data_IF_305518250572
#
_entry.id   IF_305518250572
#
_cell.length_a   1.000
_cell.length_b   1.000
_cell.length_c   1.000
_cell.angle_alpha   90.00
_cell.angle_beta   90.00
_cell.angle_gamma   90.00
#
_symmetry.space_group_name_H-M   'P 1'
#
loop_
_entity.id
_entity.type
_entity.pdbx_description
1 polymer ?
#
# COMPACT_ATOMS: atom_id res chain seq x y z
N UNK A 1 24.76 -55.25 22.38
CA UNK A 1 25.33 -53.84 21.68
C UNK A 1 24.11 -53.49 20.08
N UNK A 2 22.80 -53.27 20.56
CA UNK A 2 21.64 -53.49 20.11
C UNK A 2 20.61 -52.59 20.39
N UNK A 3 20.34 -52.43 21.61
CA UNK A 3 19.01 -51.82 22.62
C UNK A 3 19.17 -50.43 22.09
N UNK A 4 20.42 -49.25 22.39
CA UNK A 4 20.54 -47.78 22.09
C UNK A 4 20.09 -47.28 21.11
N UNK A 5 19.96 -47.72 19.63
CA UNK A 5 19.52 -47.83 18.53
C UNK A 5 18.70 -46.71 18.44
N UNK A 6 17.26 -47.43 19.15
CA UNK A 6 15.70 -47.68 19.12
C UNK A 6 15.44 -46.24 19.53
N UNK A 7 15.67 -45.84 20.59
CA UNK A 7 15.42 -44.76 21.94
C UNK A 7 15.89 -43.11 21.05
N UNK A 8 16.98 -43.10 20.56
CA UNK A 8 17.35 -41.84 19.48
C UNK A 8 16.42 -42.04 18.48
N UNK A 9 15.60 -42.73 17.96
CA UNK A 9 15.07 -42.27 16.75
C UNK A 9 13.67 -41.84 17.29
N UNK A 10 13.18 -42.03 18.20
CA UNK A 10 11.76 -41.65 18.47
C UNK A 10 11.97 -40.53 19.02
N UNK A 11 12.71 -40.25 20.15
CA UNK A 11 12.36 -38.66 19.84
C UNK A 11 12.70 -37.30 18.62
N UNK A 12 13.84 -37.99 18.19
CA UNK A 12 14.11 -37.15 16.87
C UNK A 12 12.70 -36.89 15.92
N UNK A 13 11.70 -38.43 15.98
CA UNK A 13 10.69 -38.14 14.60
C UNK A 13 9.90 -37.44 15.68
N UNK A 14 9.31 -37.19 16.89
CA UNK A 14 8.48 -36.45 17.40
C UNK A 14 8.78 -34.91 17.51
N UNK A 15 9.81 -34.81 17.64
CA UNK A 15 10.45 -33.39 17.69
C UNK A 15 10.43 -32.56 16.43
N UNK A 16 10.73 -33.13 15.42
CA UNK A 16 10.33 -32.68 13.51
C UNK A 16 8.84 -32.36 13.57
N UNK A 17 8.03 -33.41 14.28
CA UNK A 17 6.62 -33.23 13.83
C UNK A 17 6.01 -32.48 14.41
N UNK A 18 6.78 -31.97 15.62
CA UNK A 18 5.87 -30.37 16.67
C UNK A 18 6.37 -29.73 15.83
N UNK A 19 7.61 -29.50 15.48
CA UNK A 19 8.37 -28.33 14.90
C UNK A 19 7.92 -28.08 13.52
N UNK A 20 7.17 -29.06 12.70
CA UNK A 20 6.86 -28.82 11.57
C UNK A 20 5.13 -27.93 12.04
N UNK A 21 4.85 -28.69 12.70
CA UNK A 21 3.65 -28.09 13.47
C UNK A 21 3.39 -26.61 13.76
N UNK A 22 4.03 -26.23 14.29
CA UNK A 22 4.45 -24.82 15.17
C UNK A 22 4.57 -24.23 13.94
N UNK A 23 5.50 -24.76 12.86
CA UNK A 23 5.95 -23.74 12.07
C UNK A 23 4.84 -23.36 10.62
N UNK A 24 3.72 -24.19 10.91
CA UNK A 24 2.47 -24.56 9.91
C UNK A 24 2.06 -23.51 10.27
N UNK A 25 1.68 -23.72 12.04
CA UNK A 25 0.66 -22.59 12.18
C UNK A 25 1.25 -21.05 12.26
N UNK A 26 2.47 -20.91 12.27
CA UNK A 26 3.03 -19.34 12.02
C UNK A 26 2.56 -18.89 10.53
N UNK A 27 3.12 -19.34 9.64
CA UNK A 27 2.58 -19.41 8.17
C UNK A 27 1.50 -19.39 8.05
N UNK A 28 0.52 -19.96 8.71
CA UNK A 28 -1.30 -20.02 8.66
C UNK A 28 -0.88 -18.30 9.16
N UNK A 29 -1.05 -17.88 10.37
CA UNK A 29 -1.44 -17.06 11.41
C UNK A 29 -0.58 -15.51 10.62
N UNK A 30 0.73 -15.62 9.76
CA UNK A 30 0.92 -15.05 9.02
C UNK A 30 0.10 -14.69 7.62
N UNK A 31 -0.52 -15.33 7.25
CA UNK A 31 -1.79 -15.74 6.06
C UNK A 31 -2.35 -14.68 6.72
N UNK A 32 -3.43 -15.20 7.45
CA UNK A 32 -4.30 -14.42 8.30
C UNK A 32 -4.33 -13.20 8.32
N UNK A 33 -3.05 -12.83 8.92
CA UNK A 33 -2.62 -10.85 8.95
C UNK A 33 -2.31 -10.58 7.82
N UNK A 34 -1.84 -11.40 6.53
CA UNK A 34 -2.17 -10.69 5.26
C UNK A 34 -3.72 -10.56 4.90
N UNK A 35 -4.25 -11.39 5.04
CA UNK A 35 -5.66 -11.17 4.34
C UNK A 35 -6.46 -9.93 5.21
N UNK A 36 -5.82 -9.60 6.71
CA UNK A 36 -6.90 -8.72 7.37
C UNK A 36 -5.71 -7.33 6.68
N UNK A 37 -4.38 -7.66 6.20
CA UNK A 37 -4.41 -6.30 5.55
C UNK A 37 -4.70 -5.91 4.34
N UNK A 38 -4.69 -6.67 3.59
CA UNK A 38 -5.69 -6.71 2.44
C UNK A 38 -6.84 -6.40 2.61
N UNK A 39 -7.83 -6.32 3.31
CA UNK A 39 -9.13 -5.98 3.65
C UNK A 39 -9.28 -4.62 4.15
N UNK A 40 -8.20 -4.16 5.45
CA UNK A 40 -7.90 -3.18 5.95
C UNK A 40 -7.54 -2.01 4.57
N UNK A 41 -6.32 -2.50 3.55
CA UNK A 41 -6.14 -1.69 2.35
C UNK A 41 -7.31 -1.70 1.23
N UNK A 42 -8.12 -2.26 1.45
CA UNK A 42 -9.26 -1.89 0.44
C UNK A 42 -10.75 -0.59 1.24
N UNK A 43 -10.67 -0.59 2.26
CA UNK A 43 -11.12 0.36 3.35
C UNK A 43 -9.97 1.61 3.33
N UNK A 44 -8.71 1.16 3.40
CA UNK A 44 -7.97 2.86 3.09
C UNK A 44 -8.35 3.13 1.70
N UNK A 45 -8.18 2.40 0.89
CA UNK A 45 -8.57 2.92 -1.04
C UNK A 45 -9.71 3.00 -1.01
N UNK A 46 -11.01 3.15 -0.25
CA UNK A 46 -12.13 3.53 -0.82
C UNK A 46 -11.74 4.66 -0.21
N UNK A 47 -11.49 5.35 1.28
CA UNK A 47 -11.64 6.48 1.50
C UNK A 47 -11.11 7.35 1.11
N UNK A 48 -9.70 6.88 0.85
CA UNK A 48 -8.64 8.07 0.01
C UNK A 48 -10.02 8.35 -1.36
N UNK A 49 -10.35 8.00 -2.00
CA UNK A 49 -11.32 7.72 -3.15
C UNK A 49 -12.48 8.73 -3.48
N UNK A 50 -12.78 8.95 -1.53
CA UNK A 50 -13.18 10.29 -1.54
C UNK A 50 -13.03 11.41 -1.44
N UNK A 51 -11.58 11.24 -0.88
CA UNK A 51 -11.09 12.27 -0.42
C UNK A 51 -10.81 13.26 -2.43
N UNK A 52 -11.22 14.66 -2.01
CA UNK A 52 -11.06 15.19 -3.36
C UNK A 52 -9.13 15.10 -4.13
N UNK A 53 -8.93 15.35 -5.01
CA UNK A 53 -7.77 15.11 -5.55
C UNK A 53 -7.58 16.62 -6.02
N UNK A 54 -5.88 16.90 -5.78
CA UNK A 54 -5.30 18.21 -5.64
C UNK A 54 -4.76 18.32 -7.19
N UNK A 55 -5.13 17.16 -7.96
CA UNK A 55 -4.32 17.66 -9.18
C UNK A 55 -2.36 16.94 -9.52
N UNK A 56 -2.21 17.01 -8.33
CA UNK A 56 -0.69 16.40 -8.64
C UNK A 56 -0.67 15.43 -7.19
N UNK A 57 0.78 13.99 -7.86
CA UNK A 57 1.13 13.11 -6.53
C UNK A 57 2.31 14.53 -5.67
N UNK A 58 2.27 13.82 -4.48
CA UNK A 58 3.20 14.47 -3.50
C UNK A 58 3.99 13.10 -2.81
N UNK A 59 4.70 12.43 -2.47
CA UNK A 59 5.53 12.08 -1.03
C UNK A 59 4.92 12.17 0.25
N UNK A 60 5.19 11.25 1.21
CA UNK A 60 5.02 11.05 2.82
C UNK A 60 5.92 12.76 3.44
N UNK A 61 6.89 12.88 2.42
CA UNK A 61 7.24 14.50 3.15
C UNK A 61 7.02 15.99 2.30
N UNK A 62 5.89 15.45 1.87
CA UNK A 62 4.87 16.46 1.22
C UNK A 62 5.70 17.32 0.06
N UNK A 63 6.42 16.20 -0.67
CA UNK A 63 7.62 16.81 -1.75
C UNK A 63 6.54 16.21 -2.81
N UNK A 64 6.30 16.76 -4.34
CA UNK A 64 6.24 16.58 -5.62
C UNK A 64 6.94 15.81 -5.98
N UNK A 65 6.00 14.46 -7.07
CA UNK A 65 6.79 13.61 -7.82
C UNK A 65 6.60 14.02 -8.84
N UNK A 66 7.49 13.20 -9.98
CA UNK A 66 7.05 13.16 -11.55
C UNK A 66 6.24 12.95 -12.11
N UNK A 67 5.29 12.41 -11.50
CA UNK A 67 3.82 11.84 -12.14
C UNK A 67 3.42 12.56 -12.07
N UNK A 68 2.66 12.45 -13.42
CA UNK A 68 1.67 13.07 -14.28
C UNK A 68 0.98 11.93 -15.24
N UNK A 69 -0.19 12.14 -15.50
CA UNK A 69 -1.24 11.73 -16.51
C UNK A 69 -0.89 11.86 -17.58
N UNK A 70 -0.74 10.44 -18.52
CA UNK A 70 -0.03 10.47 -20.04
C UNK A 70 -1.52 10.79 -21.16
N UNK A 71 -2.86 10.72 -20.31
CA UNK A 71 -4.07 11.65 -20.90
C UNK A 71 -3.92 12.99 -20.20
N UNK A 72 -4.35 13.78 -21.55
CA UNK A 72 -4.79 15.10 -20.83
C UNK A 72 -6.06 15.65 -20.34
N UNK A 73 -6.02 14.63 -18.90
CA UNK A 73 -7.26 14.84 -17.99
C UNK A 73 -7.05 16.36 -17.20
N UNK A 74 -7.89 16.85 -16.83
CA UNK A 74 -7.96 18.38 -16.04
C UNK A 74 -7.95 18.08 -14.97
N UNK A 75 -8.06 17.07 -14.49
CA UNK A 75 -7.46 16.70 -13.18
C UNK A 75 -6.00 16.68 -12.68
N UNK A 76 -5.27 16.01 -13.83
CA UNK A 76 -4.07 16.39 -13.47
C UNK A 76 -3.33 17.62 -13.87
N UNK A 77 -4.23 19.26 -13.91
CA UNK A 77 -3.95 20.00 -14.14
C UNK A 77 -2.41 20.72 -13.33
N UNK A 78 -2.50 20.29 -12.16
CA UNK A 78 -1.75 20.95 -10.62
C UNK A 78 -0.49 20.52 -11.15
N UNK A 79 -0.20 19.16 -11.46
CA UNK A 79 1.20 18.59 -11.97
C UNK A 79 1.82 19.28 -13.08
N UNK A 80 1.49 19.66 -13.90
CA UNK A 80 1.67 20.95 -15.12
C UNK A 80 2.70 22.14 -14.25
N UNK A 81 2.19 22.43 -12.99
CA UNK A 81 2.43 23.94 -12.34
C UNK A 81 3.49 23.44 -11.38
N UNK A 82 3.78 22.31 -10.80
CA UNK A 82 4.92 21.70 -9.63
C UNK A 82 5.64 20.89 -10.16
N UNK A 83 7.05 20.67 -9.82
CA UNK A 83 7.94 20.31 -10.23
C UNK A 83 8.39 18.94 -9.01
N UNK A 84 9.51 18.37 -9.55
CA UNK A 84 10.11 17.45 -8.33
C UNK A 84 10.58 18.00 -7.31
N UNK A 85 11.17 18.02 -6.29
CA UNK A 85 11.81 18.58 -5.18
C UNK A 85 10.92 19.85 -4.70
N UNK A 86 9.57 20.21 -4.98
CA UNK A 86 8.95 21.04 -4.89
C UNK A 86 8.16 20.67 -3.71
N UNK A 87 7.67 21.15 -2.72
CA UNK A 87 7.16 20.87 -1.13
C UNK A 87 5.86 21.60 -0.86
N UNK A 88 4.65 20.97 -0.68
CA UNK A 88 3.50 21.71 -0.12
C UNK A 88 4.04 22.06 1.13
N UNK A 89 3.37 23.14 2.05
CA UNK A 89 3.63 23.73 3.04
C UNK A 89 2.75 24.49 3.92
N UNK A 90 1.44 24.53 2.80
CA UNK A 90 0.09 25.20 3.31
C UNK A 90 -0.83 24.56 2.46
N UNK A 91 -2.17 24.87 3.26
CA UNK A 91 -3.53 25.13 2.03
C UNK A 91 -4.14 26.10 3.11
N UNK A 92 -4.91 26.87 1.89
CA UNK A 92 -5.72 28.36 2.64
C UNK A 92 -5.21 28.31 3.88
N UNK A 93 -3.96 28.92 3.46
CA UNK A 93 -3.04 29.86 4.52
C UNK A 93 -2.87 28.65 5.88
N UNK A 94 -3.47 27.47 6.30
CA UNK A 94 -2.99 26.54 7.04
C UNK A 94 -1.71 26.02 6.68
N UNK A 95 -0.78 25.77 7.38
CA UNK A 95 0.27 24.89 7.18
C UNK A 95 -0.07 23.44 7.43
N UNK A 96 0.65 22.94 6.82
CA UNK A 96 1.18 21.15 7.03
C UNK A 96 2.13 20.94 6.34
N UNK A 97 2.59 19.85 7.47
CA UNK A 97 3.39 19.11 7.93
C UNK A 97 3.48 17.24 7.45
N UNK A 98 2.26 16.75 7.36
CA UNK A 98 1.58 15.94 6.94
C UNK A 98 0.89 15.13 5.83
N UNK A 99 0.65 14.39 5.26
CA UNK A 99 -0.39 13.92 4.46
C UNK A 99 -1.65 14.07 5.54
N UNK A 100 -1.93 13.15 6.47
CA UNK A 100 -2.98 13.59 7.77
C UNK A 100 -3.73 14.96 7.73
N UNK A 101 -2.90 16.28 7.92
CA UNK A 101 -3.00 17.46 7.68
C UNK A 101 -3.78 17.83 6.64
N UNK A 102 -3.53 17.69 5.37
CA UNK A 102 -4.11 17.65 3.96
C UNK A 102 -4.95 16.82 4.06
N UNK A 103 -4.85 15.76 4.37
CA UNK A 103 -6.35 15.13 4.18
C UNK A 103 -7.18 15.47 4.86
N UNK A 104 -6.94 16.11 6.23
CA UNK A 104 -7.93 16.34 7.08
C UNK A 104 -8.53 17.47 6.66
N UNK A 105 -7.69 18.47 6.12
CA UNK A 105 -8.54 20.16 5.30
C UNK A 105 -9.27 19.50 4.02
N UNK A 106 -8.64 18.40 2.83
CA UNK A 106 -9.60 18.30 2.13
C UNK A 106 -10.85 17.81 2.20
N UNK A 107 -11.01 16.70 3.32
CA UNK A 107 -11.68 16.02 3.71
C UNK A 107 -13.33 16.77 3.80
N UNK A 108 -13.55 18.11 4.38
CA UNK A 108 -14.32 19.09 4.63
C UNK A 108 -14.40 20.17 3.15
N UNK A 109 -14.01 19.40 2.20
CA UNK A 109 -14.25 20.56 0.73
C UNK A 109 -14.67 19.61 -0.42
N UNK A 110 -15.21 19.90 -1.20
CA UNK A 110 -16.11 19.36 -2.48
C UNK A 110 -15.39 19.62 -3.67
N UNK A 111 -15.39 18.42 -4.80
CA UNK A 111 -14.76 18.35 -5.54
C UNK A 111 -15.78 19.32 -6.73
N UNK A 112 -14.65 20.42 -7.58
CA UNK A 112 -14.94 21.48 -8.47
C UNK A 112 -14.56 23.11 -7.20
N UNK A 113 -14.40 22.74 -6.04
CA UNK A 113 -13.92 23.85 -5.41
C UNK A 113 -12.12 24.31 -5.28
N UNK A 114 -12.07 25.72 -5.53
CA UNK A 114 -10.86 26.06 -4.99
C UNK A 114 -10.10 26.00 -3.88
N UNK A 115 -9.15 25.75 -3.39
CA UNK A 115 -8.09 26.03 -2.73
C UNK A 115 -6.80 26.84 -2.94
N UNK A 116 -6.56 27.66 -2.54
CA UNK A 116 -4.65 28.06 -2.48
C UNK A 116 -3.85 27.05 -1.28
N UNK A 117 -2.66 26.74 -2.75
CA UNK A 117 -1.97 25.47 -1.82
C UNK A 117 -0.06 26.64 -2.03
N UNK A 118 0.06 26.60 -1.06
CA UNK A 118 1.53 27.36 -1.00
C UNK A 118 2.43 26.32 -1.31
N UNK A 119 3.18 26.82 -2.00
CA UNK A 119 4.75 25.47 -2.57
C UNK A 119 5.37 26.15 -2.27
N UNK A 120 6.70 25.80 -1.41
CA UNK A 120 8.25 25.79 -1.37
C UNK A 120 8.71 24.96 -2.62
N UNK A 121 9.01 26.09 -3.43
CA UNK A 121 9.82 25.73 -4.77
C UNK A 121 11.51 25.01 -4.41
N UNK A 122 11.87 24.24 -5.32
CA UNK A 122 13.16 23.78 -5.00
C UNK A 122 13.91 25.06 -5.25
N UNK A 123 13.89 26.07 -5.33
CA UNK A 123 15.13 26.91 -5.77
C UNK A 123 14.50 27.26 -4.01
N UNK A 124 14.02 27.64 -3.18
CA UNK A 124 13.81 28.23 -1.51
C UNK A 124 12.76 29.74 -1.48
N UNK A 125 12.06 29.34 -3.12
CA UNK A 125 11.25 30.61 -2.64
C UNK A 125 9.59 29.91 -2.74
N UNK A 126 8.97 30.69 -1.99
CA UNK A 126 7.37 30.09 -1.70
C UNK A 126 6.37 30.93 -2.92
N UNK A 127 5.61 30.11 -3.47
CA UNK A 127 4.75 30.57 -4.52
C UNK A 127 3.19 29.56 -4.04
N UNK A 128 2.13 30.44 -4.38
CA UNK A 128 0.61 30.42 -3.62
C UNK A 128 0.25 30.17 -5.71
N UNK A 129 -0.58 28.90 -5.72
CA UNK A 129 -1.33 28.31 -6.87
C UNK A 129 -2.89 28.11 -5.99
N UNK A 130 -3.90 28.39 -7.51
CA UNK A 130 -5.12 28.56 -6.73
C UNK A 130 -5.14 26.85 -7.93
N UNK A 131 -5.78 26.01 -6.84
CA UNK A 131 -5.82 24.84 -7.39
C UNK A 131 -7.25 24.46 -7.76
N UNK A 132 -8.12 23.58 -8.26
CA UNK A 132 -9.82 23.33 -8.81
C UNK A 132 -9.32 21.66 -7.79
N UNK A 133 -9.78 21.14 -6.78
CA UNK A 133 -10.07 20.48 -6.45
C UNK A 133 -10.95 19.40 -7.62
N UNK A 134 -10.31 17.56 -7.41
CA UNK A 134 -11.39 16.94 -8.39
C UNK A 134 -11.58 15.60 -8.07
N UNK A 135 -12.40 15.08 -8.18
CA UNK A 135 -12.90 13.67 -7.82
C UNK A 135 -11.72 12.90 -8.81
N UNK A 136 -10.62 11.91 -8.10
CA UNK A 136 -9.47 10.82 -8.39
C UNK A 136 -9.97 10.73 -9.68
N UNK A 137 -9.48 10.81 -10.89
CA UNK A 137 -9.81 10.33 -12.51
C UNK A 137 -10.16 8.95 -12.70
N UNK A 138 -11.38 8.29 -12.98
CA UNK A 138 -11.87 7.07 -13.35
C UNK A 138 -10.55 6.06 -14.13
N UNK A 139 -9.57 6.83 -15.37
CA UNK A 139 -8.67 6.29 -15.93
C UNK A 139 -8.10 5.96 -15.44
N UNK A 140 -7.59 6.99 -14.09
CA UNK A 140 -5.98 6.94 -13.60
C UNK A 140 -6.29 5.65 -11.84
N UNK A 141 -7.91 5.43 -11.24
CA UNK A 141 -8.16 4.47 -10.40
C UNK A 141 -7.59 3.23 -10.74
N UNK A 142 -7.82 2.84 -12.47
CA UNK A 142 -7.57 1.33 -13.02
C UNK A 142 -5.83 1.41 -12.75
N UNK A 143 -5.03 1.80 -12.96
CA UNK A 143 -3.90 2.10 -12.69
C UNK A 143 -3.53 1.90 -11.68
N UNK A 144 -3.72 2.73 -10.71
CA UNK A 144 -2.95 3.09 -9.18
C UNK A 144 -3.57 2.39 -8.17
N UNK A 145 -4.76 1.97 -7.98
CA UNK A 145 -5.61 1.51 -7.34
C UNK A 145 -6.04 -0.26 -7.74
N UNK A 146 -7.11 -0.44 -8.69
CA UNK A 146 -7.30 -1.81 -9.18
C UNK A 146 -6.48 -2.37 -9.62
N UNK A 147 -5.44 -2.09 -10.34
CA UNK A 147 -4.24 -2.97 -10.72
C UNK A 147 -3.35 -3.77 -10.00
N UNK A 148 -2.98 -2.98 -8.89
CA UNK A 148 -2.29 -3.16 -7.36
C UNK A 148 -3.24 -4.14 -6.51
N UNK A 149 -4.51 -3.64 -6.37
CA UNK A 149 -5.47 -4.88 -5.57
C UNK A 149 -5.81 -6.29 -5.97
N UNK A 150 -6.01 -6.03 -7.45
CA UNK A 150 -6.19 -7.52 -8.30
C UNK A 150 -4.89 -7.95 -8.32
N UNK A 151 -3.45 -7.80 -8.20
CA UNK A 151 -2.37 -8.38 -7.93
C UNK A 151 -2.18 -8.71 -6.51
N UNK A 152 -2.29 -8.48 -5.64
CA UNK A 152 -2.28 -8.77 -4.06
C UNK A 152 -3.20 -10.21 -3.85
N UNK A 153 -4.94 -9.75 -4.49
CA UNK A 153 -5.47 -10.58 -4.18
C UNK A 153 -4.96 -11.87 -5.28
N UNK A 154 -4.43 -12.07 -6.71
CA UNK A 154 -3.53 -13.34 -6.88
C UNK A 154 -2.76 -13.47 -5.71
N UNK A 155 -1.88 -12.85 -5.44
CA UNK A 155 -0.50 -13.54 -4.56
C UNK A 155 -1.08 -14.18 -2.94
N UNK A 156 -2.18 -13.36 -2.47
CA UNK A 156 -3.43 -14.56 -1.50
C UNK A 156 -3.85 -15.59 -1.75
N UNK A 157 -4.41 -15.50 -3.12
CA UNK A 157 -5.16 -17.01 -3.41
C UNK A 157 -3.92 -17.96 -3.71
N UNK A 158 -2.32 -17.44 -4.46
CA UNK A 158 -1.82 -18.33 -4.95
C UNK A 158 -1.16 -19.00 -3.50
N UNK A 159 -0.78 -17.88 -2.47
CA UNK A 159 -0.48 -18.24 -0.85
C UNK A 159 -1.26 -19.15 -0.34
N UNK A 160 -2.67 -19.53 -0.32
CA UNK A 160 -3.22 -20.32 0.63
C UNK A 160 -3.68 -21.47 -0.49
N UNK A 161 -3.41 -21.81 -1.52
CA UNK A 161 -3.49 -22.32 -2.45
C UNK A 161 -2.35 -23.69 -2.42
N UNK A 162 -0.98 -22.99 -2.70
CA UNK A 162 0.04 -23.76 -2.53
C UNK A 162 0.56 -24.15 -0.96
N UNK A 163 -0.37 -23.05 0.06
CA UNK A 163 -0.24 -23.40 1.58
C UNK A 163 -0.96 -25.17 1.85
N UNK A 164 -2.40 -24.89 1.44
CA UNK A 164 -3.44 -25.97 1.11
C UNK A 164 -2.83 -27.65 0.96
N UNK A 165 -1.96 -27.38 -0.11
CA UNK A 165 -1.59 -28.74 -1.21
C UNK A 165 -0.10 -28.74 -0.32
N UNK A 166 0.67 -27.65 0.10
CA UNK A 166 2.13 -28.45 0.16
C UNK A 166 2.72 -27.65 1.97
N UNK A 167 1.77 -27.82 2.70
CA UNK A 167 2.00 -27.51 3.96
C UNK A 167 3.12 -28.30 4.55
N UNK A 168 2.75 -29.29 4.55
CA UNK A 168 3.91 -29.99 5.02
C UNK A 168 5.58 -30.01 4.45
N UNK A 169 5.63 -29.95 3.36
CA UNK A 169 6.88 -29.72 3.14
C UNK A 169 7.48 -27.98 3.22
N UNK A 170 8.74 -28.15 3.16
CA UNK A 170 9.34 -26.77 3.43
C UNK A 170 9.26 -25.85 2.35
N UNK A 171 9.54 -25.99 1.29
CA UNK A 171 9.32 -25.40 0.66
C UNK A 171 7.82 -24.71 -0.06
N UNK A 172 6.92 -25.23 0.02
CA UNK A 172 5.64 -24.78 -0.11
C UNK A 172 5.30 -23.89 1.29
N UNK A 173 5.65 -23.94 2.70
CA UNK A 173 5.57 -22.67 3.67
C UNK A 173 6.61 -21.69 3.05
N UNK A 174 7.83 -21.71 2.32
CA UNK A 174 8.23 -20.58 2.15
C UNK A 174 7.94 -19.88 0.91
N UNK A 175 7.49 -20.71 0.01
CA UNK A 175 6.51 -19.70 -0.78
C UNK A 175 5.15 -19.46 -0.48
N UNK A 176 4.58 -19.72 0.53
CA UNK A 176 3.06 -19.30 1.11
C UNK A 176 3.88 -18.04 1.57
N UNK A 177 4.82 -17.76 2.31
CA UNK A 177 5.37 -16.78 3.07
C UNK A 177 5.67 -15.95 2.21
N UNK A 178 6.69 -16.04 1.39
CA UNK A 178 6.97 -15.36 0.20
C UNK A 178 6.17 -14.26 -1.07
N UNK A 179 4.47 -15.29 -1.00
CA UNK A 179 3.57 -14.98 -1.78
C UNK A 179 2.63 -14.09 -0.81
N UNK A 180 2.86 -14.25 0.24
CA UNK A 180 1.85 -13.20 1.14
C UNK A 180 2.37 -11.77 1.65
N UNK A 181 4.10 -11.41 1.60
CA UNK A 181 4.97 -10.58 1.56
C UNK A 181 4.43 -9.64 0.46
N UNK A 182 4.74 -10.41 -0.86
CA UNK A 182 4.25 -9.49 -1.91
C UNK A 182 2.47 -9.17 -1.76
N UNK A 183 1.82 -9.96 -1.24
CA UNK A 183 0.35 -9.45 -1.32
C UNK A 183 0.40 -8.19 -0.45
N UNK A 184 0.99 -8.60 0.51
CA UNK A 184 1.05 -7.41 1.80
C UNK A 184 1.44 -6.12 1.03
N UNK A 185 2.68 -6.12 0.13
CA UNK A 185 3.45 -4.79 -0.43
C UNK A 185 2.51 -4.29 -1.20
N UNK A 186 2.02 -5.00 -2.38
CA UNK A 186 1.26 -4.56 -3.34
C UNK A 186 -0.36 -3.91 -2.84
N UNK A 187 -0.85 -4.97 -1.75
CA UNK A 187 -2.19 -4.44 -1.34
C UNK A 187 -2.17 -3.61 -0.16
N UNK A 188 -1.39 -2.65 0.13
CA UNK A 188 -0.88 -1.77 1.15
C UNK A 188 -0.08 -0.46 0.30
N UNK A 189 0.23 -0.10 -0.95
CA UNK A 189 0.67 0.37 -1.63
C UNK A 189 -0.04 1.91 -1.79
N UNK A 190 -1.34 2.01 -1.39
CA UNK A 190 -2.38 3.53 -1.04
C UNK A 190 -2.34 3.59 0.26
#
# INVERSE_FOLDING_TARGET
MVARSVEKIGLNVHSNDVVNRVLQGFVFAYQAMAVVVFVLGIFYANNWLQTPFLGAFYEHTLVFTQTKSNVGDVAWSFSKNVKSGDQIIAINDEPVASDIDIREILSTRSAGEFVKVSVLLKEGNVQDFDVTLYEFPTESRAAYLYFPMVLSGIFLLLSFWIFGFRRNESAGRAFSLFTSSLAIITGAFF
#
